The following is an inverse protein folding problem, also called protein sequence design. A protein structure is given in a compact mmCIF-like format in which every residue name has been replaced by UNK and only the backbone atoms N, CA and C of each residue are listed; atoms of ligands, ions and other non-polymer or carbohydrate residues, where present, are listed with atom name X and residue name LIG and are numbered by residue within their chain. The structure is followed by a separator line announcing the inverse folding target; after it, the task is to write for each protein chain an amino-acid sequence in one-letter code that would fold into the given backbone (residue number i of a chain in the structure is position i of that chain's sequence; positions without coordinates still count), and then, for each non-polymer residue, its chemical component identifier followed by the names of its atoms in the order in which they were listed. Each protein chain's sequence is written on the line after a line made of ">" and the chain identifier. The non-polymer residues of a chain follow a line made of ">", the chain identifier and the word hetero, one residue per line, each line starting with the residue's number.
data_IF_353357631960
#
_entry.id   IF_353357631960
#
_cell.length_a   1.000
_cell.length_b   1.000
_cell.length_c   1.000
_cell.angle_alpha   90.00
_cell.angle_beta   90.00
_cell.angle_gamma   90.00
#
_symmetry.space_group_name_H-M   'P 1'
#
loop_
_entity.id
_entity.type
_entity.pdbx_description
1 polymer ?
#
# COMPACT_ATOMS: atom_id res chain seq x y z
N UNK A 1 28.63 -16.32 -6.09
CA UNK A 1 27.66 -15.16 -6.43
C UNK A 1 25.94 -15.49 -6.25
N UNK A 2 25.57 -14.91 -4.63
CA UNK A 2 24.12 -15.06 -4.77
C UNK A 2 22.95 -15.71 -5.71
N UNK A 3 22.70 -16.39 -5.74
CA UNK A 3 21.28 -16.71 -6.76
C UNK A 3 19.57 -16.18 -6.22
N UNK A 4 19.06 -15.17 -6.76
CA UNK A 4 18.23 -14.42 -5.57
C UNK A 4 16.68 -15.02 -6.58
N UNK A 5 15.35 -15.15 -6.14
CA UNK A 5 14.82 -15.13 -6.87
C UNK A 5 13.25 -13.72 -5.87
N UNK A 6 12.88 -13.40 -7.07
CA UNK A 6 12.46 -12.26 -6.14
C UNK A 6 10.90 -12.45 -6.37
N UNK A 7 10.12 -12.68 -5.44
CA UNK A 7 8.38 -12.26 -5.38
C UNK A 7 8.00 -11.34 -4.91
N UNK A 8 7.02 -10.72 -5.93
CA UNK A 8 6.40 -9.22 -5.78
C UNK A 8 5.55 -9.13 -7.32
N UNK A 9 4.63 -8.09 -7.01
CA UNK A 9 3.36 -7.80 -7.73
C UNK A 9 3.35 -5.87 -7.72
N UNK A 10 2.87 -5.09 -6.97
CA UNK A 10 2.93 -4.03 -7.35
C UNK A 10 3.98 -2.97 -7.46
N UNK A 11 3.48 -2.36 -8.24
CA UNK A 11 4.91 -1.50 -9.46
C UNK A 11 5.83 -0.57 -8.37
N UNK A 12 5.67 -0.37 -7.21
CA UNK A 12 6.68 0.13 -6.32
C UNK A 12 7.45 -0.71 -5.97
N UNK A 13 7.66 -2.15 -5.75
CA UNK A 13 8.12 -3.25 -5.96
C UNK A 13 9.57 -3.02 -6.52
N UNK A 14 9.43 -2.60 -7.88
CA UNK A 14 10.61 -2.96 -8.54
C UNK A 14 11.31 -2.14 -8.38
N UNK A 15 11.47 -1.36 -7.72
CA UNK A 15 12.61 -0.54 -6.56
C UNK A 15 14.13 -1.74 -6.48
N UNK A 16 13.55 -2.57 -5.62
CA UNK A 16 13.83 -3.64 -5.10
C UNK A 16 14.80 -4.90 -6.42
N UNK A 17 14.11 -4.81 -7.38
CA UNK A 17 14.02 -5.56 -8.59
C UNK A 17 15.73 -4.88 -9.27
N UNK A 18 15.53 -3.36 -9.31
CA UNK A 18 16.25 -2.29 -10.17
C UNK A 18 17.74 -2.38 -9.03
N UNK A 19 17.67 -2.79 -7.54
CA UNK A 19 18.45 -2.56 -6.91
C UNK A 19 19.34 -3.78 -7.00
N UNK A 20 18.79 -5.17 -6.77
CA UNK A 20 19.40 -6.35 -6.96
C UNK A 20 20.27 -6.55 -9.14
N UNK A 21 19.36 -5.62 -9.63
CA UNK A 21 20.36 -6.10 -10.53
C UNK A 21 21.48 -5.15 -10.88
N UNK A 22 21.91 -4.45 -9.75
CA UNK A 22 23.08 -2.99 -9.35
C UNK A 22 24.34 -3.84 -8.50
N UNK A 23 23.60 -4.84 -7.73
CA UNK A 23 24.60 -5.38 -6.92
C UNK A 23 25.25 -7.14 -7.40
N UNK A 24 25.94 -7.31 -6.73
CA UNK A 24 27.07 -8.69 -7.33
C UNK A 24 25.83 -9.91 -6.73
N UNK A 25 24.72 -9.75 -7.06
CA UNK A 25 23.55 -11.06 -7.32
C UNK A 25 23.36 -11.24 -8.70
N UNK A 26 23.19 -13.12 -8.40
CA UNK A 26 22.29 -13.22 -9.65
C UNK A 26 20.57 -13.48 -9.34
N UNK A 27 19.81 -12.66 -10.25
CA UNK A 27 18.19 -12.71 -10.19
C UNK A 27 18.06 -13.69 -11.41
N UNK A 28 17.50 -14.94 -10.86
CA UNK A 28 17.16 -15.77 -11.33
C UNK A 28 15.70 -15.58 -11.87
N UNK A 29 14.83 -15.43 -11.51
CA UNK A 29 13.44 -15.03 -11.66
C UNK A 29 12.61 -13.75 -10.83
N UNK A 30 11.86 -13.32 -11.62
CA UNK A 30 10.99 -12.34 -10.86
C UNK A 30 9.50 -13.61 -11.23
N UNK A 31 8.66 -13.78 -9.49
CA UNK A 31 7.74 -14.52 -9.50
C UNK A 31 6.80 -13.24 -9.11
N UNK A 32 5.23 -12.87 -9.91
CA UNK A 32 4.45 -12.61 -9.60
C UNK A 32 2.80 -13.20 -9.43
N UNK A 33 1.60 -12.36 -9.15
CA UNK A 33 0.59 -13.07 -8.87
C UNK A 33 0.29 -13.17 -10.29
N UNK A 34 -0.58 -14.25 -10.55
CA UNK A 34 -1.61 -14.51 -11.84
C UNK A 34 -2.46 -12.94 -12.38
N UNK A 35 -2.67 -13.31 -13.49
CA UNK A 35 -3.36 -11.98 -14.07
C UNK A 35 -4.77 -11.81 -13.18
N UNK A 36 -4.72 -10.56 -13.49
CA UNK A 36 -6.04 -10.24 -12.86
C UNK A 36 -7.46 -10.02 -13.58
N UNK A 37 -8.40 -10.24 -13.05
CA UNK A 37 -9.48 -9.86 -13.93
C UNK A 37 -9.90 -8.60 -13.58
N UNK A 38 -10.11 -7.80 -14.90
CA UNK A 38 -10.48 -6.42 -14.64
C UNK A 38 -12.03 -6.22 -14.82
N UNK A 39 -12.44 -4.93 -14.84
CA UNK A 39 -13.62 -4.69 -15.38
C UNK A 39 -13.99 -5.07 -16.38
N UNK A 40 -15.20 -5.58 -16.79
CA UNK A 40 -15.58 -6.24 -18.50
C UNK A 40 -14.64 -7.37 -18.73
N UNK A 41 -14.15 -8.24 -18.20
CA UNK A 41 -13.34 -9.45 -18.18
C UNK A 41 -11.83 -9.29 -19.04
N UNK A 42 -10.99 -8.06 -19.04
CA UNK A 42 -9.74 -7.38 -19.36
C UNK A 42 -9.31 -8.05 -18.28
N UNK A 43 -8.40 -9.07 -19.18
CA UNK A 43 -7.24 -9.88 -18.05
C UNK A 43 -5.97 -8.71 -18.44
N UNK A 44 -5.31 -8.39 -17.34
CA UNK A 44 -3.74 -7.65 -17.13
C UNK A 44 -2.87 -8.15 -16.03
N UNK A 45 -1.63 -8.43 -16.89
CA UNK A 45 -0.56 -8.76 -16.02
C UNK A 45 -0.32 -8.05 -15.01
N UNK A 46 0.01 -8.36 -14.58
CA UNK A 46 0.84 -7.26 -12.80
C UNK A 46 1.50 -6.71 -13.87
N UNK A 47 1.81 -5.05 -12.43
CA UNK A 47 3.19 -4.53 -13.13
C UNK A 47 4.03 -4.73 -12.80
N UNK A 48 4.64 -5.39 -11.80
CA UNK A 48 6.27 -6.48 -11.99
C UNK A 48 6.28 -7.42 -12.77
N UNK A 49 5.04 -8.03 -13.75
CA UNK A 49 4.85 -8.86 -14.85
C UNK A 49 5.73 -8.04 -15.88
N UNK A 50 5.07 -6.90 -16.44
CA UNK A 50 5.24 -5.94 -17.04
C UNK A 50 6.22 -5.34 -17.06
N UNK A 51 6.75 -4.86 -15.87
CA UNK A 51 8.31 -4.72 -15.74
C UNK A 51 9.61 -5.42 -16.05
N UNK A 52 9.58 -6.88 -15.47
CA UNK A 52 10.16 -8.03 -16.00
C UNK A 52 10.48 -8.32 -17.35
N UNK A 53 9.26 -8.30 -17.63
CA UNK A 53 9.35 -8.85 -19.37
C UNK A 53 10.31 -7.86 -20.18
N UNK A 54 9.43 -6.56 -20.20
CA UNK A 54 10.21 -5.49 -20.79
C UNK A 54 12.15 -5.27 -20.43
N UNK A 55 12.03 -6.00 -19.20
CA UNK A 55 14.00 -6.16 -18.73
C UNK A 55 14.26 -7.20 -18.75
N UNK A 56 13.35 -8.49 -19.97
CA UNK A 56 14.02 -9.47 -20.12
C UNK A 56 14.28 -10.31 -19.29
N UNK A 57 13.40 -10.42 -17.97
CA UNK A 57 13.79 -11.75 -16.71
C UNK A 57 13.30 -12.55 -16.91
N UNK A 58 13.03 -13.14 -16.65
CA UNK A 58 12.30 -14.70 -16.24
C UNK A 58 11.14 -14.57 -15.24
N UNK A 59 10.33 -14.84 -15.87
CA UNK A 59 8.47 -14.07 -15.06
C UNK A 59 7.88 -15.56 -14.93
N UNK A 60 7.61 -15.61 -13.84
CA UNK A 60 6.54 -16.74 -13.18
C UNK A 60 5.36 -16.65 -12.68
N UNK A 61 4.08 -16.58 -13.33
CA UNK A 61 2.98 -16.04 -12.24
C UNK A 61 2.13 -17.00 -11.94
N UNK A 62 2.06 -18.31 -11.31
CA UNK A 62 1.91 -19.24 -11.03
C UNK A 62 -0.01 -18.84 -10.51
N UNK A 63 -0.95 -19.89 -10.81
CA UNK A 63 -2.24 -19.96 -10.35
C UNK A 63 -1.76 -20.20 -9.23
N UNK A 64 -1.77 -21.50 -8.63
CA UNK A 64 -1.27 -22.27 -7.60
C UNK A 64 0.34 -22.34 -6.87
N UNK A 65 0.61 -22.01 -6.06
CA UNK A 65 2.19 -22.01 -5.55
C UNK A 65 2.15 -23.38 -4.72
N UNK A 66 1.44 -24.27 -4.61
CA UNK A 66 1.63 -25.34 -4.06
C UNK A 66 1.28 -26.74 -6.11
N UNK A 67 1.45 -26.06 -6.95
CA UNK A 67 1.38 -26.86 -8.33
C UNK A 67 2.91 -27.38 -8.60
N UNK A 68 3.32 -28.39 -8.58
CA UNK A 68 4.40 -29.38 -8.29
C UNK A 68 5.39 -28.87 -9.71
N UNK A 69 4.70 -28.76 -11.06
CA UNK A 69 5.62 -28.06 -11.92
C UNK A 69 5.89 -26.65 -11.89
N UNK A 70 5.69 -26.06 -11.13
CA UNK A 70 6.21 -24.51 -10.79
C UNK A 70 6.94 -24.87 -9.38
N UNK A 71 6.73 -26.01 -8.10
CA UNK A 71 7.59 -26.06 -7.29
C UNK A 71 8.95 -26.89 -8.25
N UNK A 72 8.88 -27.57 -8.80
CA UNK A 72 10.14 -28.15 -9.76
C UNK A 72 10.70 -27.23 -10.70
N UNK A 73 10.35 -26.26 -11.10
CA UNK A 73 10.92 -25.38 -11.63
C UNK A 73 11.79 -24.80 -11.05
N UNK A 74 11.08 -24.31 -9.80
CA UNK A 74 12.19 -22.99 -8.40
C UNK A 74 13.11 -23.92 -7.96
N UNK A 75 12.61 -25.41 -7.53
CA UNK A 75 14.00 -26.30 -7.50
C UNK A 75 15.59 -26.44 -8.00
N UNK A 76 14.66 -26.40 -9.54
CA UNK A 76 15.74 -26.69 -10.70
C UNK A 76 16.61 -25.03 -11.22
N UNK A 77 15.94 -24.24 -10.60
CA UNK A 77 16.75 -23.11 -10.47
C UNK A 77 17.83 -23.01 -9.17
N UNK A 78 18.01 -23.27 -8.72
CA UNK A 78 18.47 -23.76 -7.15
C UNK A 78 19.12 -22.49 -6.54
N UNK A 79 18.04 -21.93 -6.09
CA UNK A 79 18.33 -20.35 -5.63
C UNK A 79 18.62 -20.34 -4.01
N UNK A 80 19.80 -19.40 -3.91
CA UNK A 80 20.17 -19.54 -2.45
C UNK A 80 19.38 -18.74 -1.37
N UNK A 81 18.60 -17.92 -1.96
CA UNK A 81 17.60 -17.18 -0.95
C UNK A 81 16.40 -16.56 -2.40
N UNK A 82 15.22 -16.93 -1.20
CA UNK A 82 13.84 -16.45 -2.26
C UNK A 82 13.49 -14.54 -1.41
N UNK A 83 13.76 -13.82 -1.52
CA UNK A 83 13.40 -12.38 -1.83
C UNK A 83 11.69 -12.36 -1.94
N UNK A 84 11.28 -11.69 -0.75
CA UNK A 84 9.43 -11.76 -0.97
C UNK A 84 9.42 -9.92 -0.65
N UNK A 85 8.37 -8.95 -1.81
CA UNK A 85 8.42 -7.80 -1.40
C UNK A 85 6.67 -7.51 -1.57
N UNK A 86 5.51 -7.70 -1.04
CA UNK A 86 4.12 -7.48 -1.76
C UNK A 86 3.49 -8.47 -2.36
N UNK A 87 3.76 -9.84 -2.45
CA UNK A 87 3.61 -10.83 -3.10
C UNK A 87 1.85 -11.11 -2.93
N UNK A 88 1.50 -10.98 -1.65
CA UNK A 88 0.26 -10.91 -1.83
C UNK A 88 -0.38 -12.11 -1.50
N UNK A 89 0.35 -13.35 -1.24
CA UNK A 89 0.13 -14.98 -1.10
C UNK A 89 0.44 -15.78 -0.37
N UNK A 90 0.26 -16.09 0.73
CA UNK A 90 0.75 -17.29 1.66
C UNK A 90 1.90 -18.33 1.09
N UNK A 91 3.39 -18.34 1.05
CA UNK A 91 4.20 -19.48 0.62
C UNK A 91 4.22 -20.45 1.32
N UNK A 92 3.50 -21.44 0.66
CA UNK A 92 3.63 -23.36 1.09
C UNK A 92 5.07 -23.48 1.65
N UNK A 93 4.94 -24.35 2.75
CA UNK A 93 6.12 -24.69 3.18
C UNK A 93 7.20 -25.27 2.23
N UNK A 94 6.55 -26.47 1.13
CA UNK A 94 7.10 -26.65 0.16
C UNK A 94 8.40 -25.81 -0.49
N UNK A 95 7.89 -24.39 -0.38
CA UNK A 95 8.59 -23.32 -1.49
C UNK A 95 9.62 -22.23 -0.46
N UNK A 96 8.78 -22.50 0.80
CA UNK A 96 9.74 -21.88 1.97
C UNK A 96 11.25 -22.81 2.31
N UNK A 97 10.99 -23.96 2.41
CA UNK A 97 12.35 -25.18 2.00
C UNK A 97 13.11 -25.18 1.39
N UNK A 98 13.14 -24.70 0.17
CA UNK A 98 13.78 -24.63 -1.21
C UNK A 98 15.26 -23.81 -1.20
N UNK A 99 15.34 -22.58 -1.28
CA UNK A 99 16.78 -22.00 -0.33
C UNK A 99 17.50 -21.88 0.33
N UNK A 100 18.53 -22.46 0.18
CA UNK A 100 19.66 -22.48 1.50
C UNK A 100 19.59 -21.25 2.93
N UNK A 101 19.23 -20.21 2.25
CA UNK A 101 19.40 -19.54 3.02
C UNK A 101 17.91 -18.93 3.65
N UNK A 102 16.71 -19.63 3.03
CA UNK A 102 15.24 -19.33 3.47
C UNK A 102 14.94 -18.45 2.56
N UNK A 103 13.80 -17.46 3.20
CA UNK A 103 12.11 -16.67 2.86
C UNK A 103 12.63 -15.28 3.40
N UNK A 104 13.06 -14.30 2.47
CA UNK A 104 13.70 -12.86 3.32
C UNK A 104 12.27 -12.26 2.92
N UNK A 105 11.47 -11.70 3.47
CA UNK A 105 10.59 -10.57 3.63
C UNK A 105 10.50 -9.46 3.89
N UNK A 106 10.00 -8.49 3.43
CA UNK A 106 10.58 -6.82 3.37
C UNK A 106 8.78 -6.44 3.40
N UNK A 107 8.43 -5.89 5.10
CA UNK A 107 7.08 -5.76 5.32
C UNK A 107 7.03 -4.13 5.70
N UNK A 108 6.64 -3.48 4.96
CA UNK A 108 5.99 -2.15 4.82
C UNK A 108 5.86 -2.01 6.02
N UNK A 109 6.23 -2.17 7.68
CA UNK A 109 5.66 -1.62 9.34
C UNK A 109 7.22 -1.59 9.83
N UNK A 110 7.25 -1.19 10.90
CA UNK A 110 8.38 -1.57 12.10
C UNK A 110 7.10 -3.33 12.66
N UNK A 111 7.90 -4.02 12.58
CA UNK A 111 7.40 -5.22 13.06
C UNK A 111 7.49 -5.63 14.59
N UNK A 112 7.36 -5.70 15.44
CA UNK A 112 5.80 -6.84 15.26
C UNK A 112 4.40 -5.48 15.16
N UNK A 113 4.75 -4.39 14.90
CA UNK A 113 3.37 -3.74 14.39
C UNK A 113 2.88 -4.20 13.04
N UNK A 114 1.88 -3.57 12.77
CA UNK A 114 1.16 -4.27 11.86
C UNK A 114 1.52 -5.56 11.23
N UNK A 115 1.14 -6.01 11.35
CA UNK A 115 1.57 -7.72 10.54
C UNK A 115 0.24 -7.63 9.81
N UNK A 116 0.62 -8.07 9.01
CA UNK A 116 -0.39 -8.76 7.91
C UNK A 116 -1.01 -7.93 6.32
N UNK A 117 -2.01 -7.82 5.88
CA UNK A 117 -1.68 -7.78 4.28
C UNK A 117 -1.81 -5.68 4.03
N UNK A 118 -2.04 -4.86 4.90
CA UNK A 118 -2.38 -3.80 4.33
C UNK A 118 -1.68 -2.50 5.46
N UNK A 119 -0.09 -2.97 5.91
CA UNK A 119 0.41 -2.45 7.02
C UNK A 119 0.52 -0.55 6.58
N UNK A 120 0.41 -0.07 5.82
CA UNK A 120 0.65 1.24 5.10
C UNK A 120 -0.22 1.85 5.32
N UNK A 121 -1.67 1.58 4.71
CA UNK A 121 -2.73 2.07 5.44
C UNK A 121 -3.13 2.16 6.85
N UNK A 122 -3.10 1.41 7.21
CA UNK A 122 -2.90 1.01 8.99
C UNK A 122 -2.36 2.54 9.70
N UNK A 123 -1.12 2.04 9.57
CA UNK A 123 -0.23 3.36 9.69
C UNK A 123 -0.65 4.73 9.66
N UNK A 124 -1.36 4.87 8.46
CA UNK A 124 -1.69 6.10 8.01
C UNK A 124 -3.00 6.36 9.28
N UNK A 125 -4.02 5.40 8.89
CA UNK A 125 -5.32 5.33 9.23
C UNK A 125 -5.26 5.51 10.98
N UNK A 126 -4.32 4.95 11.72
CA UNK A 126 -3.75 5.29 13.68
C UNK A 126 -2.94 6.66 13.44
N UNK A 127 -2.91 7.14 12.48
CA UNK A 127 -2.11 8.41 12.66
C UNK A 127 -0.49 8.75 13.21
N UNK A 128 0.23 7.13 12.93
CA UNK A 128 1.30 6.97 13.61
C UNK A 128 2.13 8.13 12.56
N UNK A 129 3.03 8.62 13.44
CA UNK A 129 3.81 9.58 12.75
C UNK A 129 5.46 9.09 12.22
N UNK A 130 5.43 7.86 12.30
CA UNK A 130 6.45 6.52 12.10
C UNK A 130 5.97 5.54 11.77
N UNK A 131 6.58 4.95 11.03
CA UNK A 131 6.62 3.59 10.13
C UNK A 131 8.09 3.04 9.82
N UNK A 132 8.07 2.07 8.75
CA UNK A 132 9.31 1.37 8.09
C UNK A 132 9.46 0.33 8.06
N UNK A 133 10.30 -0.15 7.24
CA UNK A 133 10.34 -1.67 7.02
C UNK A 133 11.09 -2.48 7.85
N UNK A 134 10.66 -3.57 7.67
CA UNK A 134 11.39 -4.55 8.27
C UNK A 134 11.54 -5.56 7.72
N UNK A 135 12.67 -6.30 7.29
CA UNK A 135 13.03 -7.62 6.96
C UNK A 135 13.24 -8.85 7.67
N UNK A 136 12.35 -9.56 7.85
CA UNK A 136 12.72 -11.10 8.42
C UNK A 136 12.35 -11.99 7.71
N UNK A 137 13.46 -13.24 8.29
CA UNK A 137 12.80 -14.42 7.85
C UNK A 137 11.55 -15.48 7.67
N UNK A 138 10.45 -15.74 6.83
CA UNK A 138 9.54 -15.59 7.10
C UNK A 138 8.95 -17.07 7.63
N UNK A 139 8.16 -17.20 8.25
CA UNK A 139 7.89 -19.18 8.82
C UNK A 139 6.33 -19.43 8.47
N UNK A 140 5.87 -20.46 9.14
CA UNK A 140 4.48 -20.50 9.11
C UNK A 140 3.73 -20.08 9.02
N UNK A 141 3.82 -18.75 10.27
CA UNK A 141 3.17 -18.08 10.52
C UNK A 141 3.37 -16.55 9.89
N UNK A 142 2.11 -15.66 10.06
CA UNK A 142 1.77 -14.49 8.68
C UNK A 142 2.80 -13.48 9.98
N UNK A 143 3.65 -13.22 9.15
CA UNK A 143 4.55 -12.13 9.77
C UNK A 143 5.24 -12.18 10.97
N UNK A 144 5.52 -12.89 11.76
CA UNK A 144 6.39 -13.64 13.02
C UNK A 144 7.73 -13.90 12.94
N UNK A 145 7.80 -14.92 12.02
CA UNK A 145 9.37 -14.98 11.79
C UNK A 145 10.92 -13.70 12.12
N UNK A 146 11.38 -13.68 12.63
CA UNK A 146 12.60 -13.77 12.81
C UNK A 146 13.42 -12.41 12.41
N UNK A 147 13.22 -10.86 13.06
CA UNK A 147 13.67 -9.88 12.13
C UNK A 147 15.59 -10.22 12.02
N UNK A 148 15.45 -9.37 10.51
CA UNK A 148 17.16 -9.54 10.25
C UNK A 148 17.54 -8.15 10.31
N UNK A 149 16.63 -7.34 9.40
CA UNK A 149 16.84 -5.90 9.63
C UNK A 149 15.71 -4.64 10.30
N UNK A 150 15.45 -3.43 10.12
CA UNK A 150 14.40 -2.49 10.73
C UNK A 150 14.98 -1.24 10.32
N UNK A 151 14.15 -0.55 9.54
CA UNK A 151 14.50 0.94 9.27
C UNK A 151 13.36 1.83 9.21
N UNK A 152 13.50 2.68 10.14
CA UNK A 152 12.74 3.69 10.45
C UNK A 152 12.53 4.62 9.38
N UNK A 153 10.88 5.53 9.49
CA UNK A 153 10.96 6.49 8.02
C UNK A 153 10.19 7.44 9.26
N UNK A 154 10.39 8.81 9.41
CA UNK A 154 9.39 9.84 9.59
C UNK A 154 8.26 10.19 8.73
N UNK A 155 6.62 10.29 8.86
CA UNK A 155 5.83 10.24 8.07
C UNK A 155 5.10 11.56 7.80
N UNK A 156 5.78 12.47 6.66
CA UNK A 156 5.27 13.58 6.79
C UNK A 156 4.26 13.90 6.71
N UNK A 157 3.48 14.92 7.01
CA UNK A 157 2.30 15.38 7.07
C UNK A 157 1.08 15.36 5.63
N UNK A 158 2.11 15.37 4.49
CA UNK A 158 1.08 15.11 3.32
C UNK A 158 1.45 13.84 2.59
N UNK A 159 2.05 12.75 3.24
CA UNK A 159 1.94 11.71 3.00
C UNK A 159 0.67 10.91 2.81
N UNK A 160 0.44 10.07 1.76
CA UNK A 160 -0.29 9.34 1.70
C UNK A 160 0.04 8.31 1.15
N UNK A 161 -0.94 7.12 1.12
CA UNK A 161 -0.82 5.28 0.86
C UNK A 161 0.39 5.66 -0.16
N UNK A 162 0.26 6.09 -1.00
CA UNK A 162 1.03 5.89 -2.60
C UNK A 162 2.43 6.65 -2.72
N UNK A 163 2.67 7.81 -1.98
CA UNK A 163 3.95 8.38 -1.61
C UNK A 163 4.73 7.28 -0.45
N UNK A 164 3.74 7.02 0.39
CA UNK A 164 4.59 6.06 1.77
C UNK A 164 5.22 4.77 0.92
N UNK A 165 4.10 3.57 0.00
CA UNK A 165 4.56 2.78 -0.87
C UNK A 165 5.73 3.60 -1.65
N UNK A 166 5.90 4.08 -2.32
CA UNK A 166 7.19 4.55 -2.98
C UNK A 166 8.51 4.41 -1.86
N UNK A 167 8.15 5.83 -1.03
CA UNK A 167 9.44 6.10 -0.11
C UNK A 167 10.02 4.75 0.62
N UNK A 168 8.71 3.90 1.07
CA UNK A 168 8.97 2.96 1.79
C UNK A 168 9.94 2.10 0.77
N UNK A 169 9.44 1.44 -0.56
CA UNK A 169 10.36 0.75 -1.17
C UNK A 169 11.41 1.17 -1.64
N UNK A 170 12.09 2.69 -1.67
CA UNK A 170 13.19 3.05 -1.77
C UNK A 170 13.93 2.64 -0.69
N UNK A 171 13.55 3.05 0.84
CA UNK A 171 14.05 2.97 2.04
C UNK A 171 14.67 1.17 1.73
N UNK A 172 13.80 0.72 1.39
CA UNK A 172 13.83 -1.21 1.40
C UNK A 172 15.08 -1.29 0.45
N UNK A 173 14.77 -0.81 -1.12
CA UNK A 173 15.97 -0.88 -1.63
C UNK A 173 17.68 -0.42 -1.10
N UNK A 174 17.50 1.09 -0.83
CA UNK A 174 18.37 1.43 0.15
C UNK A 174 19.44 0.64 1.07
N UNK A 175 19.02 -0.06 1.50
CA UNK A 175 19.39 -1.07 2.79
C UNK A 175 19.69 -2.60 2.23
N UNK A 176 19.19 -3.15 0.90
CA UNK A 176 18.98 -4.15 0.62
C UNK A 176 20.36 -5.24 0.67
N UNK A 177 21.08 -4.50 0.00
CA UNK A 177 22.76 -5.04 0.01
C UNK A 177 22.89 -5.52 1.53
N UNK A 178 23.28 -4.70 2.50
CA UNK A 178 23.46 -4.79 3.63
C UNK A 178 22.60 -5.94 4.82
N UNK A 179 21.08 -5.95 4.21
CA UNK A 179 20.41 -7.03 4.78
C UNK A 179 20.67 -8.28 4.46
N UNK A 180 20.87 -8.35 3.03
CA UNK A 180 20.99 -9.53 2.26
C UNK A 180 22.53 -10.05 3.05
N UNK A 181 23.65 -9.64 3.31
CA UNK A 181 25.04 -10.23 4.07
C UNK A 181 24.21 -10.61 5.18
N UNK A 182 23.40 -9.73 5.92
CA UNK A 182 23.03 -10.57 7.43
C UNK A 182 22.15 -11.76 7.47
N UNK A 183 21.36 -12.03 6.50
CA UNK A 183 20.31 -13.32 6.39
C UNK A 183 21.66 -14.81 6.26
N UNK A 184 22.68 -14.46 5.80
CA UNK A 184 23.59 -15.81 5.57
C UNK A 184 23.64 -16.24 7.29
N UNK A 185 23.63 -15.73 8.33
CA UNK A 185 24.15 -16.06 9.82
C UNK A 185 22.62 -16.02 10.34
N UNK A 186 22.20 -16.72 10.97
CA UNK A 186 20.80 -16.95 11.12
C UNK A 186 21.25 -16.42 13.33
N UNK A 187 22.66 -16.45 13.46
CA UNK A 187 23.28 -15.90 15.00
C UNK A 187 22.51 -14.47 14.94
N UNK A 188 22.51 -13.86 14.24
CA UNK A 188 22.21 -12.29 14.89
C UNK A 188 20.59 -12.20 14.40
N UNK A 189 19.42 -12.88 14.11
CA UNK A 189 17.99 -12.34 14.15
C UNK A 189 17.35 -12.07 15.30
N UNK A 190 16.62 -10.74 15.35
CA UNK A 190 15.95 -10.62 16.49
C UNK A 190 14.60 -11.50 16.66
N UNK A 191 14.24 -12.06 17.56
CA UNK A 191 13.29 -12.12 18.27
C UNK A 191 11.89 -11.08 17.99
N UNK A 192 10.44 -11.67 17.53
CA UNK A 192 9.71 -10.35 17.69
C UNK A 192 9.07 -10.31 18.93
N UNK A 193 8.50 -9.47 19.69
CA UNK A 193 8.21 -9.30 21.24
C UNK A 193 6.38 -9.33 20.96
N UNK A 194 5.93 -10.30 21.36
CA UNK A 194 4.71 -10.43 21.12
C UNK A 194 3.62 -9.59 21.86
N UNK A 195 4.26 -8.97 23.28
CA UNK A 195 3.35 -8.14 23.41
C UNK A 195 3.36 -6.77 22.76
N UNK A 196 4.35 -6.60 22.08
CA UNK A 196 3.85 -5.12 21.15
C UNK A 196 3.22 -5.61 19.73
N UNK A 197 2.54 -6.28 19.38
CA UNK A 197 2.03 -7.06 18.16
C UNK A 197 1.30 -6.30 17.65
N UNK A 198 0.42 -5.68 16.73
CA UNK A 198 -0.85 -5.17 16.57
C UNK A 198 -1.15 -6.10 14.54
N UNK A 199 -2.38 -5.95 14.09
CA UNK A 199 -2.97 -6.54 12.87
C UNK A 199 -3.41 -5.61 11.97
N UNK A 200 -2.68 -5.42 10.82
CA UNK A 200 -3.35 -5.01 9.71
C UNK A 200 -4.49 -5.57 8.45
N UNK A 201 -5.05 -5.54 9.31
CA UNK A 201 -5.95 -6.41 8.28
C UNK A 201 -5.76 -6.00 6.67
N UNK A 202 -6.71 -6.50 5.88
CA UNK A 202 -6.47 -6.23 4.95
C UNK A 202 -7.88 -5.19 4.31
N UNK A 203 -7.72 -4.23 3.55
CA UNK A 203 -8.78 -3.18 3.43
C UNK A 203 -9.86 -3.67 2.55
N UNK A 204 -10.93 -3.28 3.04
CA UNK A 204 -12.17 -3.91 2.41
C UNK A 204 -12.90 -2.54 1.45
N UNK A 205 -13.69 -2.52 0.98
CA UNK A 205 -14.40 -1.76 -0.20
C UNK A 205 -15.74 -0.73 0.62
N UNK A 206 -16.03 -1.14 1.43
CA UNK A 206 -17.03 -0.67 2.46
C UNK A 206 -16.49 0.23 3.32
N UNK A 207 -15.42 0.27 3.81
CA UNK A 207 -13.98 1.00 4.77
C UNK A 207 -14.04 2.24 4.18
N UNK A 208 -14.31 2.42 2.96
CA UNK A 208 -14.05 3.69 2.01
C UNK A 208 -15.19 5.01 2.24
N UNK A 209 -16.34 4.55 2.66
CA UNK A 209 -17.18 5.09 2.99
C UNK A 209 -17.06 6.20 4.45
N UNK A 210 -17.22 7.54 4.32
CA UNK A 210 -16.81 8.56 5.17
C UNK A 210 -17.90 8.98 5.87
N UNK A 211 -18.02 8.71 7.38
CA UNK A 211 -18.94 8.71 8.22
C UNK A 211 -18.97 10.55 8.56
N UNK A 212 -19.58 10.91 8.07
CA UNK A 212 -19.42 12.51 8.41
C UNK A 212 -19.91 12.85 9.98
N UNK A 213 -19.97 12.18 10.72
CA UNK A 213 -20.01 11.99 12.43
C UNK A 213 -18.79 11.99 13.12
N UNK A 214 -17.49 11.30 12.26
CA UNK A 214 -16.00 11.23 12.58
C UNK A 214 -15.65 13.01 12.27
N UNK A 215 -14.38 13.23 13.35
CA UNK A 215 -13.67 14.21 12.86
C UNK A 215 -12.71 14.41 11.44
N UNK A 216 -12.61 16.13 10.92
CA UNK A 216 -12.00 16.21 10.34
C UNK A 216 -10.71 15.43 9.94
N UNK A 217 -10.09 15.74 10.85
CA UNK A 217 -8.61 14.56 11.19
C UNK A 217 -8.29 13.35 10.94
N UNK A 218 -9.77 12.74 11.17
CA UNK A 218 -10.02 11.42 11.25
C UNK A 218 -10.72 10.89 9.46
N UNK A 219 -11.11 11.72 8.99
CA UNK A 219 -11.59 12.04 7.36
C UNK A 219 -10.44 12.06 6.68
N UNK A 220 -9.25 13.14 7.03
CA UNK A 220 -8.21 13.12 6.33
C UNK A 220 -7.19 11.85 6.41
N UNK A 221 -7.06 10.88 7.47
CA UNK A 221 -6.52 9.63 7.46
C UNK A 221 -7.08 8.79 6.27
N UNK A 222 -8.04 8.92 6.24
CA UNK A 222 -9.33 8.15 5.54
C UNK A 222 -8.81 8.03 3.79
N UNK A 223 -9.08 9.71 4.00
CA UNK A 223 -8.72 9.93 2.29
C UNK A 223 -7.18 9.74 1.71
N UNK A 224 -6.25 10.23 2.65
CA UNK A 224 -4.38 9.78 2.80
C UNK A 224 -4.49 8.36 2.34
N UNK A 225 -5.09 7.59 3.58
CA UNK A 225 -4.88 5.93 3.46
C UNK A 225 -5.23 5.05 2.25
N UNK A 226 -6.65 5.55 1.69
CA UNK A 226 -7.65 4.88 0.62
C UNK A 226 -7.41 5.71 -0.55
N UNK A 227 -5.97 6.63 -0.79
CA UNK A 227 -5.91 7.07 -2.15
C UNK A 227 -5.03 5.90 -3.22
N UNK A 228 -6.01 6.23 -4.24
CA UNK A 228 -5.68 4.90 -5.51
C UNK A 228 -6.82 3.90 -5.12
N UNK A 229 -6.86 3.40 -3.88
CA UNK A 229 -7.73 2.02 -3.75
C UNK A 229 -8.21 1.71 -2.26
N UNK A 230 -9.54 1.96 -1.60
CA UNK A 230 -10.48 2.02 -2.45
C UNK A 230 -11.05 3.25 -3.03
N UNK A 231 -9.99 4.29 -2.66
CA UNK A 231 -10.64 6.05 -2.59
C UNK A 231 -12.28 6.11 -1.63
N UNK A 232 -11.54 6.96 -0.94
CA UNK A 232 -12.29 7.43 0.09
C UNK A 232 -13.80 8.00 -0.80
N UNK A 233 -14.57 7.67 0.09
CA UNK A 233 -16.54 8.07 -0.89
C UNK A 233 -17.10 8.23 0.07
N UNK A 234 -18.28 9.37 -0.51
CA UNK A 234 -19.12 10.07 0.29
C UNK A 234 -20.09 10.63 -0.06
N UNK A 235 -21.51 10.65 0.22
CA UNK A 235 -22.92 11.00 -0.21
C UNK A 235 -22.55 12.59 0.24
N UNK A 236 -22.59 13.45 -0.89
CA UNK A 236 -23.00 14.97 -0.58
C UNK A 236 -24.13 14.97 -1.74
N UNK A 237 -25.13 16.06 -0.91
CA UNK A 237 -26.49 16.59 -1.66
C UNK A 237 -26.98 15.30 -2.48
N UNK A 238 -27.03 13.60 -1.93
CA UNK A 238 -27.62 13.15 -2.57
C UNK A 238 -26.83 12.36 -3.75
N UNK A 239 -25.29 12.87 -4.07
CA UNK A 239 -24.25 12.51 -5.34
C UNK A 239 -23.18 11.47 -3.77
N UNK A 240 -23.13 10.17 -5.19
CA UNK A 240 -21.78 9.51 -3.92
C UNK A 240 -20.46 10.15 -4.62
N UNK A 241 -19.55 10.99 -3.74
CA UNK A 241 -18.44 11.36 -4.94
C UNK A 241 -16.95 11.13 -3.91
N UNK A 242 -16.14 10.55 -4.82
CA UNK A 242 -15.12 10.17 -4.36
C UNK A 242 -14.29 11.68 -3.92
N UNK A 243 -13.37 11.30 -3.11
CA UNK A 243 -12.60 12.42 -2.27
C UNK A 243 -10.92 11.89 -2.57
N UNK A 244 -10.26 12.38 -3.17
CA UNK A 244 -8.47 12.42 -3.37
C UNK A 244 -7.68 13.17 -2.94
N UNK A 245 -8.31 14.04 -2.30
CA UNK A 245 -7.45 15.26 -1.48
C UNK A 245 -7.95 16.14 -0.60
N UNK A 246 -8.36 15.94 0.56
CA UNK A 246 -8.68 17.41 1.72
C UNK A 246 -7.58 17.37 2.69
N UNK A 247 -7.92 18.70 3.43
CA UNK A 247 -7.25 19.02 4.29
C UNK A 247 -8.42 18.94 5.77
N UNK A 248 -7.81 19.10 6.36
CA UNK A 248 -8.82 19.43 8.20
C UNK A 248 -8.51 20.73 8.66
N UNK A 249 -9.21 22.21 8.92
CA UNK A 249 -9.98 22.92 8.82
C UNK A 249 -10.15 23.03 10.70
N UNK A 250 -9.31 22.89 11.45
CA UNK A 250 -9.46 23.24 13.02
C UNK A 250 -10.08 23.84 13.54
N UNK A 251 -10.96 24.82 13.41
CA UNK A 251 -12.53 25.56 13.34
C UNK A 251 -13.58 24.80 14.05
N UNK A 252 -13.74 24.78 15.19
CA UNK A 252 -15.10 24.24 15.57
C UNK A 252 -16.32 24.81 14.88
N UNK A 253 -17.47 24.09 14.28
CA UNK A 253 -18.87 24.63 13.27
C UNK A 253 -19.67 23.80 14.03
N UNK A 254 -20.50 24.98 14.42
CA UNK A 254 -22.04 24.88 14.86
C UNK A 254 -22.86 23.77 13.93
N UNK A 255 -22.52 24.02 12.81
CA UNK A 255 -23.52 23.07 12.34
C UNK A 255 -23.42 21.51 12.08
N UNK A 256 -24.53 21.22 11.17
CA UNK A 256 -24.61 19.64 11.66
C UNK A 256 -23.96 18.98 10.38
N UNK A 257 -22.86 18.07 10.97
CA UNK A 257 -22.26 17.17 10.47
C UNK A 257 -22.84 16.56 8.99
N UNK A 258 -21.80 16.56 7.67
CA UNK A 258 -22.43 16.23 6.91
C UNK A 258 -22.89 17.65 5.86
N UNK A 259 -22.98 18.97 6.47
CA UNK A 259 -23.58 20.68 5.92
C UNK A 259 -22.57 20.75 5.49
N UNK A 260 -22.57 21.09 3.68
CA UNK A 260 -22.19 22.13 3.04
C UNK A 260 -21.66 22.97 3.46
N UNK A 261 -20.76 23.57 3.88
CA UNK A 261 -20.36 24.96 4.52
C UNK A 261 -20.27 26.53 3.57
N UNK A 262 -19.26 26.31 2.61
CA UNK A 262 -18.77 27.41 1.70
C UNK A 262 -18.28 26.05 1.09
N UNK A 263 -17.67 26.95 -0.75
CA UNK A 263 -17.07 26.35 -1.64
C UNK A 263 -16.13 27.25 -2.42
N UNK A 264 -14.91 27.73 -2.65
CA UNK A 264 -14.02 28.47 -2.82
C UNK A 264 -12.82 27.95 -4.28
N UNK A 265 -11.77 28.62 -4.39
CA UNK A 265 -11.50 28.05 -5.44
C UNK A 265 -9.88 27.00 -4.96
N UNK A 266 -9.70 26.94 -3.21
CA UNK A 266 -9.37 26.25 -2.17
C UNK A 266 -9.85 25.21 -1.54
N UNK A 267 -10.97 24.70 -2.10
CA UNK A 267 -12.02 23.56 -1.30
C UNK A 267 -13.47 24.05 -0.95
N UNK A 268 -13.76 22.64 -1.44
CA UNK A 268 -15.16 22.26 -0.72
C UNK A 268 -15.69 22.06 0.49
N UNK A 269 -15.97 23.05 1.66
CA UNK A 269 -15.98 22.80 2.88
C UNK A 269 -16.96 22.23 3.38
N UNK A 270 -16.97 20.71 4.15
CA UNK A 270 -18.27 20.38 5.02
C UNK A 270 -18.03 19.94 6.19
N UNK A 271 -18.76 20.73 7.34
CA UNK A 271 -18.80 20.36 8.56
C UNK A 271 -18.94 18.91 9.06
N UNK A 272 -18.08 18.58 9.63
CA UNK A 272 -18.35 17.32 10.55
C UNK A 272 -18.10 17.43 11.84
N UNK A 273 -18.39 16.22 12.97
CA UNK A 273 -18.61 16.01 13.71
C UNK A 273 -17.54 17.17 14.94
N UNK A 274 -16.45 17.20 14.12
CA UNK A 274 -15.31 17.74 14.71
C UNK A 274 -14.25 18.79 13.47
N UNK A 275 -14.42 20.14 13.92
CA UNK A 275 -13.55 20.48 12.63
C UNK A 275 -14.33 20.81 11.16
N UNK A 276 -14.21 21.17 10.22
CA UNK A 276 -14.85 21.28 8.71
C UNK A 276 -13.48 20.35 7.87
N UNK A 277 -13.91 19.80 7.20
CA UNK A 277 -13.02 19.32 5.87
C UNK A 277 -13.28 19.81 4.68
N UNK A 278 -12.07 20.30 3.85
CA UNK A 278 -11.81 21.69 3.18
C UNK A 278 -11.53 20.08 2.22
N UNK A 279 -11.90 19.65 0.86
CA UNK A 279 -12.19 18.90 -0.06
C UNK A 279 -11.42 19.37 -1.04
N UNK A 280 -10.17 19.08 -1.49
CA UNK A 280 -9.47 20.09 -2.30
C UNK A 280 -9.71 19.35 -3.87
N UNK A 281 -9.73 17.65 -3.95
CA UNK A 281 -10.08 17.14 -4.89
C UNK A 281 -11.09 15.82 -5.26
N UNK A 282 -11.99 16.01 -5.99
CA UNK A 282 -13.11 15.38 -5.82
C UNK A 282 -13.26 14.47 -7.16
N UNK A 283 -14.21 13.03 -7.43
CA UNK A 283 -14.20 12.65 -8.61
C UNK A 283 -16.34 12.44 -8.49
N UNK A 284 -16.90 12.85 -9.40
CA UNK A 284 -18.25 12.43 -9.42
C UNK A 284 -18.53 11.61 -10.24
N UNK A 285 -19.29 10.46 -10.18
CA UNK A 285 -19.67 9.33 -10.79
C UNK A 285 -19.90 9.43 -12.14
N UNK A 286 -19.14 8.44 -12.59
CA UNK A 286 -18.53 8.59 -14.28
C UNK A 286 -17.88 9.51 -14.97
N UNK A 287 -16.95 10.88 -13.88
CA UNK A 287 -16.54 11.65 -14.45
C UNK A 287 -15.13 11.81 -13.94
N UNK A 288 -14.33 12.50 -14.34
CA UNK A 288 -12.76 12.80 -14.11
C UNK A 288 -12.40 13.35 -13.06
N UNK A 289 -11.64 13.30 -12.34
CA UNK A 289 -10.88 13.58 -11.15
C UNK A 289 -10.62 15.23 -11.64
N UNK A 290 -11.70 16.03 -10.54
CA UNK A 290 -11.25 17.65 -10.46
C UNK A 290 -11.27 18.28 -9.58
N UNK A 291 -10.52 19.36 -9.50
CA UNK A 291 -10.16 20.28 -8.42
C UNK A 291 -11.47 21.07 -7.75
N UNK A 292 -11.00 21.38 -6.65
CA UNK A 292 -12.96 22.59 -6.48
C UNK A 292 -12.48 23.67 -7.03
N UNK A 293 -11.27 24.64 -7.58
CA UNK A 293 -11.03 25.09 -8.42
C UNK A 293 -12.58 25.03 -10.00
N UNK A 294 -12.09 23.92 -10.17
CA UNK A 294 -12.77 23.39 -11.12
C UNK A 294 -14.35 23.55 -10.84
N UNK A 295 -14.29 22.83 -9.39
CA UNK A 295 -15.92 22.77 -9.18
C UNK A 295 -16.74 24.32 -8.93
N UNK A 296 -15.83 25.02 -8.72
CA UNK A 296 -16.42 26.80 -7.88
C UNK A 296 -16.82 27.12 -9.53
N UNK A 297 -15.92 27.16 -10.45
CA UNK A 297 -16.34 27.36 -12.13
C UNK A 297 -16.97 26.97 -12.62
N UNK A 298 -17.64 25.75 -12.17
CA UNK A 298 -18.21 24.70 -12.96
C UNK A 298 -19.84 25.59 -12.77
N UNK A 299 -20.82 25.14 -14.04
CA UNK A 299 -22.15 25.12 -14.18
C UNK A 299 -23.21 24.11 -13.65
N UNK A 300 -22.05 22.77 -13.98
CA UNK A 300 -22.95 21.54 -13.39
C UNK A 300 -23.92 21.42 -12.78
N UNK A 301 -24.55 20.78 -12.78
CA UNK A 301 -25.89 20.37 -11.60
C UNK A 301 -25.74 20.42 -10.10
N UNK A 302 -24.34 19.99 -10.24
CA UNK A 302 -23.62 19.43 -8.99
C UNK A 302 -22.98 20.73 -8.18
N UNK A 303 -22.18 21.12 -9.00
CA UNK A 303 -21.81 22.84 -8.43
C UNK A 303 -23.07 23.75 -7.92
N UNK A 304 -24.43 23.88 -9.17
CA UNK A 304 -25.61 24.65 -8.83
C UNK A 304 -25.96 24.46 -7.45
N UNK A 305 -26.07 23.30 -7.58
CA UNK A 305 -26.86 22.19 -6.13
C UNK A 305 -25.78 22.87 -5.01
N UNK A 306 -24.51 22.91 -4.63
CA UNK A 306 -23.46 23.50 -3.66
C UNK A 306 -24.08 24.85 -3.53
N UNK A 307 -23.95 25.36 -4.45
CA UNK A 307 -23.17 26.88 -4.65
C UNK A 307 -25.14 27.21 -3.95
N UNK A 308 -26.81 26.70 -4.10
CA UNK A 308 -27.19 26.90 -3.76
C UNK A 308 -27.67 26.33 -2.02
N UNK A 309 -26.96 26.01 -1.31
CA UNK A 309 -27.35 24.99 -0.24
C UNK A 309 -26.18 25.84 0.88
N UNK A 310 -25.05 26.34 0.26
CA UNK A 310 -24.48 27.56 0.62
C UNK A 310 -25.18 28.59 0.87
N UNK A 311 -25.89 29.37 0.53
CA UNK A 311 -26.76 30.40 0.31
C UNK A 311 -27.89 30.63 1.21
#
# INVERSE_FOLDING_TARGET
>A
MLKIIFFGSPIYTTHIIDQLRHLKYELLAVVTQNEKRGKRGKISKTPVALYAEKNKLKVFAPTELNDKKFIQEIQKLNPDLILIFAYGKILPLNLIKIPQYGCLNIHASILPKWRGAAPIQHTILSGDNKTGVTFFKINEELDKGDIVATHEFEISKDDDAISLQLKLSQLAAHHLEETIKKTIDDSILTKQDESKSSYANKILKDQCIIDWNESAEMIVLKVKAFVGWPVAEALILGSSVRIWSALSIGTDTTHKPGKVVGLDKHGLMISTKKGILNIQKLQLPGKNIITASDLSNSNSSFATLIKKEIK
#
